data_IF_009195630896
#
_entry.id   IF_009195630896
#
_cell.length_a   1.000
_cell.length_b   1.000
_cell.length_c   1.000
_cell.angle_alpha   90.00
_cell.angle_beta   90.00
_cell.angle_gamma   90.00
#
_symmetry.space_group_name_H-M   'P 1'
#
loop_
_entity.id
_entity.type
_entity.pdbx_description
1 polymer ?
#
# COMPACT_ATOMS: atom_id res chain seq x y z
N UNK A 1 22.77 44.50 -15.72
CA UNK A 1 21.18 44.20 -16.20
C UNK A 1 20.30 44.43 -14.67
N UNK A 2 19.24 44.67 -14.40
CA UNK A 2 18.38 44.80 -13.48
C UNK A 2 17.86 43.34 -12.97
N UNK A 3 17.95 42.83 -11.69
CA UNK A 3 17.04 41.26 -11.53
C UNK A 3 16.40 41.31 -9.95
N UNK A 4 15.08 40.29 -10.10
CA UNK A 4 14.70 40.33 -8.82
C UNK A 4 14.91 39.27 -7.90
N UNK A 5 15.30 39.32 -7.14
CA UNK A 5 15.67 37.97 -6.37
C UNK A 5 14.04 36.98 -5.84
N UNK A 6 14.04 36.18 -6.02
CA UNK A 6 12.63 35.14 -5.65
C UNK A 6 13.06 34.50 -4.57
N UNK A 7 11.89 34.54 -3.64
CA UNK A 7 12.41 33.92 -1.80
C UNK A 7 12.59 32.09 -2.27
N UNK A 8 11.38 31.87 -3.49
CA UNK A 8 11.23 30.57 -3.98
C UNK A 8 11.61 30.21 -5.30
N UNK A 9 12.07 29.05 -5.51
CA UNK A 9 12.21 28.75 -6.61
C UNK A 9 10.92 28.68 -8.10
N UNK A 10 11.00 29.15 -9.68
CA UNK A 10 9.86 28.94 -10.15
C UNK A 10 10.29 28.11 -11.42
N UNK A 11 9.61 27.39 -11.71
CA UNK A 11 9.68 26.85 -13.52
C UNK A 11 9.30 27.82 -13.89
N UNK A 12 10.00 27.96 -15.17
CA UNK A 12 9.86 28.97 -16.48
C UNK A 12 8.71 27.98 -17.26
N UNK A 13 7.35 28.61 -17.86
CA UNK A 13 6.53 28.15 -18.71
C UNK A 13 6.99 27.20 -19.63
N UNK A 14 7.67 27.41 -20.52
CA UNK A 14 8.22 27.34 -21.98
C UNK A 14 9.12 25.96 -21.41
N UNK A 15 9.62 25.63 -20.42
CA UNK A 15 10.16 24.16 -20.13
C UNK A 15 9.37 23.15 -19.37
N UNK A 16 8.19 23.85 -19.02
CA UNK A 16 6.95 23.02 -18.12
C UNK A 16 6.14 22.47 -19.67
N UNK A 17 5.42 23.64 -20.10
CA UNK A 17 4.30 23.55 -20.72
C UNK A 17 4.59 22.86 -22.25
N UNK A 18 5.48 23.73 -22.66
CA UNK A 18 6.51 23.12 -24.31
C UNK A 18 6.03 21.51 -24.42
N UNK A 19 5.41 21.01 -25.96
CA UNK A 19 5.27 19.79 -26.11
C UNK A 19 6.77 19.52 -27.30
N UNK A 20 7.52 18.86 -26.70
CA UNK A 20 7.75 17.96 -26.08
C UNK A 20 8.20 18.57 -24.86
N UNK A 21 7.76 18.42 -23.43
CA UNK A 21 7.66 18.97 -22.07
C UNK A 21 9.30 18.80 -21.93
N UNK A 22 10.12 19.86 -21.72
CA UNK A 22 11.95 19.89 -21.71
C UNK A 22 12.58 18.88 -20.77
N UNK A 23 11.48 19.77 -19.28
CA UNK A 23 11.96 19.13 -17.61
C UNK A 23 11.34 17.63 -17.44
N UNK A 24 10.19 17.43 -18.30
CA UNK A 24 9.30 16.16 -18.32
C UNK A 24 10.31 14.95 -19.23
N UNK A 25 11.05 15.28 -20.14
CA UNK A 25 12.08 14.76 -20.97
C UNK A 25 13.28 14.30 -20.17
N UNK A 26 13.77 15.19 -19.79
CA UNK A 26 15.14 15.22 -18.49
C UNK A 26 14.99 14.31 -17.64
N UNK A 27 13.17 13.81 -16.51
CA UNK A 27 13.27 13.30 -15.71
C UNK A 27 12.52 12.01 -16.40
N UNK A 28 11.93 11.74 -17.46
CA UNK A 28 11.63 10.65 -17.61
C UNK A 28 10.43 10.52 -16.78
N UNK A 29 9.27 11.59 -16.69
CA UNK A 29 8.32 12.09 -16.35
C UNK A 29 6.76 12.51 -17.44
N UNK A 30 5.94 12.00 -17.17
CA UNK A 30 4.97 12.89 -17.72
C UNK A 30 4.60 14.14 -17.42
N UNK A 31 4.56 15.00 -18.62
CA UNK A 31 4.35 16.61 -18.42
C UNK A 31 3.42 16.99 -17.52
N UNK A 32 2.03 16.35 -17.67
CA UNK A 32 0.60 16.18 -16.94
C UNK A 32 1.07 16.11 -14.88
N UNK A 33 1.88 15.44 -14.81
CA UNK A 33 2.27 14.42 -13.61
C UNK A 33 3.58 15.48 -13.13
N UNK A 34 4.56 16.24 -13.71
CA UNK A 34 5.09 17.32 -13.46
C UNK A 34 4.60 18.60 -13.41
N UNK A 35 3.54 19.09 -13.68
CA UNK A 35 2.52 20.03 -14.08
C UNK A 35 1.95 19.91 -12.41
N UNK A 36 1.17 18.58 -11.90
CA UNK A 36 0.58 18.32 -10.82
C UNK A 36 1.48 18.99 -9.37
N UNK A 37 2.95 18.71 -9.42
CA UNK A 37 3.93 18.67 -8.44
C UNK A 37 4.49 20.45 -8.29
N UNK A 38 4.44 21.40 -9.55
CA UNK A 38 4.61 22.36 -9.93
C UNK A 38 3.31 23.54 -9.67
N UNK A 39 2.71 22.92 -9.68
CA UNK A 39 1.35 23.92 -9.58
C UNK A 39 0.65 23.39 -7.73
N UNK A 40 1.92 22.56 -7.04
CA UNK A 40 1.28 22.09 -5.80
C UNK A 40 0.09 21.31 -5.74
N UNK A 41 -0.51 20.67 -6.05
CA UNK A 41 -1.45 19.56 -6.17
C UNK A 41 -0.93 18.28 -5.63
N UNK A 42 0.21 17.99 -6.09
CA UNK A 42 0.92 16.38 -5.98
C UNK A 42 2.34 17.00 -5.37
N UNK A 43 2.91 15.81 -4.74
CA UNK A 43 4.21 15.78 -3.94
C UNK A 43 4.96 15.13 -4.93
N UNK A 44 6.25 14.86 -5.26
CA UNK A 44 7.12 14.01 -5.82
C UNK A 44 8.28 13.57 -4.47
N UNK A 45 8.19 12.65 -4.48
CA UNK A 45 9.48 11.97 -3.98
C UNK A 45 10.84 12.18 -4.47
N UNK A 46 11.83 13.25 -3.50
CA UNK A 46 13.24 13.22 -4.39
C UNK A 46 14.28 12.43 -3.93
N UNK A 47 14.21 11.79 -2.71
CA UNK A 47 14.72 10.70 -1.64
C UNK A 47 14.69 9.90 -0.93
N UNK A 48 15.24 8.80 -0.89
CA UNK A 48 14.88 7.74 0.10
C UNK A 48 15.84 6.73 0.91
N UNK A 49 15.65 7.06 1.94
CA UNK A 49 16.75 6.23 2.66
C UNK A 49 16.67 4.52 2.78
N UNK A 50 17.60 4.00 2.59
CA UNK A 50 17.71 2.64 2.27
C UNK A 50 17.60 1.72 3.25
N UNK A 51 18.55 2.45 4.55
CA UNK A 51 17.93 2.02 5.83
C UNK A 51 16.65 1.92 6.41
N UNK A 52 16.25 3.16 6.54
CA UNK A 52 14.55 2.90 6.92
C UNK A 52 13.38 2.33 5.97
N UNK A 53 13.71 1.84 5.04
CA UNK A 53 13.13 1.14 3.74
C UNK A 53 13.21 -0.07 4.48
N UNK A 54 14.68 -1.01 4.83
CA UNK A 54 14.94 -2.10 5.17
C UNK A 54 14.27 -2.06 6.58
N UNK A 55 13.98 -1.11 7.71
CA UNK A 55 13.24 -1.12 8.75
C UNK A 55 12.05 -1.24 8.57
N UNK A 56 11.35 -0.43 7.92
CA UNK A 56 9.87 -0.36 7.89
C UNK A 56 9.17 -1.68 7.14
N UNK A 57 10.28 -2.29 6.46
CA UNK A 57 9.81 -3.74 5.70
C UNK A 57 10.10 -5.21 6.93
N UNK A 58 10.92 -4.74 7.82
CA UNK A 58 11.04 -5.84 8.76
C UNK A 58 9.73 -5.90 10.15
N UNK A 59 9.58 -4.09 10.29
CA UNK A 59 8.25 -3.84 11.16
C UNK A 59 6.90 -4.29 10.48
N UNK A 60 6.81 -4.50 8.92
CA UNK A 60 5.71 -5.20 8.44
C UNK A 60 6.10 -6.26 8.71
N UNK A 61 6.74 -7.46 8.14
CA UNK A 61 7.10 -8.67 8.53
C UNK A 61 6.56 -9.39 9.27
N UNK A 62 6.92 -8.66 11.02
CA UNK A 62 6.98 -8.54 11.92
C UNK A 62 5.56 -8.52 12.68
N UNK A 63 4.33 -7.47 11.89
CA UNK A 63 3.13 -7.06 12.28
C UNK A 63 2.73 -8.16 11.45
N UNK A 64 2.96 -8.63 10.02
CA UNK A 64 1.53 -9.57 9.64
C UNK A 64 1.89 -10.83 10.33
N UNK A 65 3.03 -11.45 11.06
CA UNK A 65 2.93 -12.48 11.63
C UNK A 65 2.37 -13.01 12.87
N UNK A 66 2.10 -11.62 13.47
CA UNK A 66 1.88 -11.36 14.87
C UNK A 66 0.07 -11.52 14.16
N UNK A 67 -0.04 -10.50 13.62
CA UNK A 67 -1.64 -10.56 12.80
C UNK A 67 -2.44 -11.92 12.75
N UNK A 68 -1.37 -12.57 11.52
CA UNK A 68 -1.46 -14.20 11.55
C UNK A 68 -1.99 -14.93 12.58
N UNK A 69 -1.19 -15.11 13.00
CA UNK A 69 -0.87 -15.66 14.36
C UNK A 69 -2.50 -15.25 15.16
N UNK A 70 -2.54 -14.45 15.61
CA UNK A 70 -3.88 -13.82 16.52
C UNK A 70 -5.10 -14.33 15.79
N UNK A 71 -5.32 -13.79 14.66
CA UNK A 71 -6.41 -14.54 13.64
C UNK A 71 -6.67 -15.96 13.05
N UNK A 72 -5.67 -16.49 12.87
CA UNK A 72 -5.31 -17.95 13.74
C UNK A 72 -6.08 -19.06 14.30
N UNK A 73 -5.78 -18.28 16.01
CA UNK A 73 -6.23 -18.42 17.32
C UNK A 73 -7.89 -18.27 17.34
N UNK A 74 -7.71 -17.31 16.56
CA UNK A 74 -9.14 -16.64 16.47
C UNK A 74 -10.57 -17.43 15.40
N UNK A 75 -10.09 -17.94 14.35
CA UNK A 75 -10.46 -18.97 13.65
C UNK A 75 -10.38 -20.13 14.34
N UNK A 76 -9.68 -20.74 14.69
CA UNK A 76 -9.60 -21.95 15.40
C UNK A 76 -10.37 -22.05 16.41
N UNK A 77 -10.55 -21.19 17.36
CA UNK A 77 -11.81 -20.80 18.75
C UNK A 77 -13.28 -21.08 17.80
N UNK A 78 -13.59 -20.42 16.88
CA UNK A 78 -14.59 -20.24 16.21
C UNK A 78 -15.16 -21.65 15.21
N UNK A 79 -14.00 -22.27 14.91
CA UNK A 79 -14.35 -23.43 14.27
C UNK A 79 -14.79 -24.58 14.89
N UNK A 80 -14.14 -24.34 16.38
CA UNK A 80 -14.43 -25.54 17.65
C UNK A 80 -15.70 -25.46 18.23
N UNK A 81 -16.25 -24.36 18.08
CA UNK A 81 -17.97 -23.36 18.60
C UNK A 81 -18.69 -24.51 17.63
N UNK A 82 -18.62 -23.33 16.38
CA UNK A 82 -19.31 -24.04 15.31
C UNK A 82 -19.45 -25.80 15.02
N UNK A 83 -18.21 -26.35 15.67
CA UNK A 83 -18.21 -27.95 15.44
C UNK A 83 -18.94 -28.45 17.07
N UNK A 84 -19.25 -27.95 17.98
CA UNK A 84 -19.83 -28.28 19.31
C UNK A 84 -21.32 -28.16 19.00
N UNK A 85 -21.39 -27.25 18.08
CA UNK A 85 -23.05 -26.65 17.59
C UNK A 85 -23.33 -27.91 16.77
N UNK A 86 -22.56 -27.96 15.58
CA UNK A 86 -22.79 -28.95 14.66
C UNK A 86 -23.44 -30.27 15.01
N UNK A 87 -22.57 -30.57 16.16
CA UNK A 87 -22.61 -32.09 17.08
C UNK A 87 -24.06 -31.98 17.95
N UNK A 88 -24.23 -30.40 18.48
CA UNK A 88 -25.69 -30.38 19.17
C UNK A 88 -26.74 -30.29 18.13
N UNK A 89 -26.46 -30.89 16.73
CA UNK A 89 -27.47 -30.43 15.59
C UNK A 89 -28.29 -29.57 15.42
N UNK A 90 -28.07 -28.50 16.27
CA UNK A 90 -28.34 -26.84 16.22
C UNK A 90 -28.18 -26.44 14.43
N UNK A 91 -26.97 -26.94 14.19
CA UNK A 91 -26.59 -26.70 12.51
C UNK A 91 -26.22 -27.72 11.63
N UNK A 92 -26.79 -26.82 10.10
CA UNK A 92 -27.58 -27.99 8.99
C UNK A 92 -25.77 -27.95 8.66
N UNK A 93 -25.21 -29.34 8.21
CA UNK A 93 -23.92 -29.24 7.46
C UNK A 93 -23.79 -28.18 6.41
N UNK A 94 -24.53 -28.17 5.63
CA UNK A 94 -24.45 -26.72 4.59
C UNK A 94 -24.08 -25.24 5.15
N UNK A 95 -24.60 -25.07 6.37
CA UNK A 95 -24.47 -23.70 7.03
C UNK A 95 -22.72 -23.59 7.75
N UNK A 96 -22.72 -24.49 8.16
CA UNK A 96 -20.98 -25.24 9.06
C UNK A 96 -20.07 -25.22 7.77
N UNK A 97 -20.08 -25.09 6.50
CA UNK A 97 -19.15 -25.48 5.71
C UNK A 97 -19.02 -24.00 5.04
N UNK A 98 -20.13 -23.21 4.87
CA UNK A 98 -20.46 -21.59 4.28
C UNK A 98 -19.97 -20.59 5.31
N UNK A 99 -19.93 -21.15 6.49
CA UNK A 99 -18.90 -19.97 7.83
C UNK A 99 -17.70 -20.49 7.92
N UNK A 100 -18.00 -21.94 7.80
CA UNK A 100 -15.86 -22.00 8.07
C UNK A 100 -15.20 -21.35 6.41
N UNK A 101 -15.78 -21.11 5.31
CA UNK A 101 -15.23 -20.61 4.11
C UNK A 101 -15.05 -19.26 4.27
N UNK A 102 -16.25 -18.57 5.11
CA UNK A 102 -15.80 -17.84 5.55
C UNK A 102 -15.01 -16.97 6.12
N UNK A 103 -14.69 -17.70 7.18
CA UNK A 103 -13.34 -17.41 8.17
C UNK A 103 -12.03 -17.56 7.42
N UNK A 104 -11.92 -18.75 6.66
CA UNK A 104 -10.66 -18.98 6.06
C UNK A 104 -10.47 -18.15 4.52
N UNK A 105 -11.44 -17.62 4.87
CA UNK A 105 -11.29 -16.38 3.72
C UNK A 105 -10.42 -14.84 3.92
N UNK A 106 -11.01 -14.63 5.47
CA UNK A 106 -9.99 -13.50 5.94
C UNK A 106 -8.81 -13.68 6.39
N UNK A 107 -8.41 -14.91 6.18
CA UNK A 107 -6.85 -15.26 6.09
C UNK A 107 -6.20 -14.77 5.21
N UNK A 108 -6.79 -14.81 4.00
CA UNK A 108 -6.24 -14.74 2.43
C UNK A 108 -6.60 -13.25 1.91
N UNK A 109 -7.72 -12.65 2.68
CA UNK A 109 -7.62 -11.32 2.27
C UNK A 109 -6.60 -10.39 3.14
N UNK A 110 -6.02 -10.44 4.75
CA UNK A 110 -5.07 -10.41 5.31
C UNK A 110 -3.73 -10.49 4.44
N UNK A 111 -3.58 -11.66 3.77
CA UNK A 111 -2.57 -11.63 3.11
C UNK A 111 -2.54 -10.89 1.87
N UNK A 112 -3.57 -10.89 1.07
CA UNK A 112 -2.96 -10.09 0.33
C UNK A 112 -3.03 -8.58 0.22
N UNK A 113 -3.83 -8.14 1.43
CA UNK A 113 -3.52 -6.85 1.91
C UNK A 113 -1.89 -6.60 2.18
N UNK A 114 -1.51 -7.39 2.82
CA UNK A 114 -0.09 -7.37 3.16
C UNK A 114 1.11 -7.76 2.19
N UNK A 115 0.63 -8.09 1.16
CA UNK A 115 1.43 -8.61 -0.32
C UNK A 115 1.36 -7.17 -1.03
N UNK A 116 -0.08 -6.35 -0.72
CA UNK A 116 -0.15 -5.05 -1.77
C UNK A 116 0.60 -4.11 -0.97
N UNK A 117 1.14 -3.74 0.29
CA UNK A 117 1.74 -3.04 0.91
C UNK A 117 3.48 -3.53 1.42
N UNK A 118 3.33 -4.56 0.99
CA UNK A 118 4.85 -5.08 0.28
C UNK A 118 5.37 -4.50 -0.64
N UNK A 119 4.86 -5.32 -1.85
CA UNK A 119 5.02 -4.54 -3.06
C UNK A 119 4.29 -3.35 -3.35
N UNK A 120 3.99 -1.99 -2.74
CA UNK A 120 3.96 -0.50 -2.81
C UNK A 120 5.37 -0.49 -1.50
N UNK A 121 5.83 -1.26 -0.86
CA UNK A 121 7.30 -0.65 -0.21
C UNK A 121 8.61 -0.59 -1.44
N UNK A 122 8.22 -2.18 -2.16
CA UNK A 122 9.58 -2.45 -3.29
C UNK A 122 8.88 -1.70 -4.19
N UNK A 123 8.29 -1.08 -4.47
CA UNK A 123 8.04 0.01 -5.74
C UNK A 123 8.46 1.46 -5.60
N UNK A 124 8.70 2.03 -4.35
CA UNK A 124 9.19 2.66 -3.76
C UNK A 124 11.04 2.75 -4.24
N UNK A 125 11.56 1.71 -4.55
CA UNK A 125 13.21 1.36 -4.93
C UNK A 125 13.10 2.09 -6.49
N UNK A 126 13.41 3.26 -6.70
CA UNK A 126 13.84 4.28 -7.58
C UNK A 126 14.45 3.04 -8.33
#
# INVERSE_FOLDING_TARGET
MAHIDLYAPVAHTWYLKSVPGRIGLLLDLPVKKLEQVVYFASYIITDIHDEKLVEANKELDDKYKVSKTELQKEIQREINELTIKKEAKELTEKKFKVEEAILMKKIDDLTEEFEELRDGLKSLKV
#
